data_IF_601136884703
#
_entry.id   IF_601136884703
#
_cell.length_a   1.000
_cell.length_b   1.000
_cell.length_c   1.000
_cell.angle_alpha   90.00
_cell.angle_beta   90.00
_cell.angle_gamma   90.00
#
_symmetry.space_group_name_H-M   'P 1'
#
loop_
_entity.id
_entity.type
_entity.pdbx_description
1 polymer ?
#
# COMPACT_ATOMS: atom_id res chain seq x y z
N UNK A 1 25.85 3.43 95.34
CA UNK A 1 24.08 4.04 94.81
C UNK A 1 24.81 3.70 93.35
N UNK A 2 23.99 3.40 92.63
CA UNK A 2 24.51 2.59 91.51
C UNK A 2 24.21 3.73 90.14
N UNK A 3 25.26 3.28 88.99
CA UNK A 3 24.87 3.30 87.78
C UNK A 3 24.09 2.72 86.96
N UNK A 4 23.15 2.85 86.23
CA UNK A 4 23.22 2.37 84.95
C UNK A 4 23.63 2.91 83.51
N UNK A 5 24.24 2.38 83.14
CA UNK A 5 24.67 2.65 81.53
C UNK A 5 23.69 2.24 80.26
N UNK A 6 22.92 2.84 79.98
CA UNK A 6 21.61 2.73 79.08
C UNK A 6 22.59 2.63 77.33
N UNK A 7 22.40 1.47 77.01
CA UNK A 7 22.87 1.32 75.26
C UNK A 7 22.64 1.49 74.70
N UNK A 8 22.72 2.08 73.46
CA UNK A 8 22.23 2.29 72.06
C UNK A 8 21.60 1.08 71.63
N UNK A 9 20.82 1.65 71.07
CA UNK A 9 19.76 0.82 70.17
C UNK A 9 20.08 1.22 68.52
N UNK A 10 19.38 -0.45 67.70
CA UNK A 10 20.63 -0.50 66.74
C UNK A 10 19.89 -0.07 65.50
N UNK A 11 20.62 1.38 64.98
CA UNK A 11 20.17 2.46 63.65
C UNK A 11 20.48 2.05 62.40
N UNK A 12 19.70 0.86 62.28
CA UNK A 12 19.83 -0.47 61.22
C UNK A 12 18.46 -0.28 59.81
N UNK A 13 17.91 1.02 59.79
CA UNK A 13 16.52 0.92 59.00
C UNK A 13 16.71 2.10 58.24
N UNK A 14 17.52 3.22 57.94
CA UNK A 14 17.37 4.32 56.80
C UNK A 14 18.35 4.44 55.77
N UNK A 15 18.71 3.12 55.10
CA UNK A 15 19.60 2.67 53.84
C UNK A 15 18.57 1.51 53.04
N UNK A 16 17.67 0.94 53.52
CA UNK A 16 16.91 0.03 52.60
C UNK A 16 15.92 0.87 52.26
N UNK A 17 15.32 1.93 52.35
CA UNK A 17 14.26 2.66 52.08
C UNK A 17 14.98 3.67 51.02
N UNK A 18 15.63 4.08 50.38
CA UNK A 18 16.04 5.17 49.54
C UNK A 18 16.33 3.97 48.03
N UNK A 19 16.83 3.52 48.24
CA UNK A 19 17.10 2.47 47.04
C UNK A 19 16.10 1.61 46.74
N UNK A 20 14.88 1.42 47.37
CA UNK A 20 13.94 0.39 47.03
C UNK A 20 12.59 1.47 46.41
N UNK A 21 12.96 3.08 46.89
CA UNK A 21 11.91 3.90 46.25
C UNK A 21 12.74 4.31 45.10
N UNK A 22 13.82 4.42 44.71
CA UNK A 22 14.66 4.88 43.68
C UNK A 22 14.12 4.02 41.92
N UNK A 23 14.25 2.26 42.92
CA UNK A 23 14.29 1.39 42.03
C UNK A 23 13.18 1.23 42.03
N UNK A 24 11.98 1.73 42.75
CA UNK A 24 10.60 1.73 42.37
C UNK A 24 10.06 2.69 40.78
N UNK A 25 10.83 3.65 41.13
CA UNK A 25 10.60 4.92 40.38
C UNK A 25 10.37 4.67 39.46
N UNK A 26 12.53 4.23 39.20
CA UNK A 26 13.18 3.96 37.62
C UNK A 26 11.92 2.65 36.91
N UNK A 27 11.08 1.72 37.65
CA UNK A 27 10.45 0.85 37.27
C UNK A 27 8.95 1.53 36.45
N UNK A 28 8.88 2.34 37.83
CA UNK A 28 7.38 3.19 37.43
C UNK A 28 7.56 3.98 36.15
N UNK A 29 8.43 4.26 35.71
CA UNK A 29 8.94 5.80 34.82
C UNK A 29 9.03 4.50 33.15
N UNK A 30 10.04 3.65 33.49
CA UNK A 30 9.79 2.38 32.59
C UNK A 30 8.68 1.83 31.98
N UNK A 31 7.61 1.33 32.53
CA UNK A 31 6.51 1.24 32.76
C UNK A 31 5.49 2.15 31.91
N UNK A 32 5.69 3.20 32.77
CA UNK A 32 4.57 4.35 32.01
C UNK A 32 5.09 4.56 30.24
N UNK A 33 6.68 5.09 30.17
CA UNK A 33 7.42 4.76 28.83
C UNK A 33 6.84 4.02 27.73
N UNK A 34 7.06 2.50 28.25
CA UNK A 34 6.18 1.26 27.58
C UNK A 34 5.04 1.13 26.89
N UNK A 35 3.92 2.09 28.07
CA UNK A 35 2.66 1.63 27.55
C UNK A 35 2.65 3.05 26.97
N UNK A 36 3.52 4.14 26.99
CA UNK A 36 2.87 5.02 25.91
C UNK A 36 3.41 4.86 24.39
N UNK A 37 4.49 3.98 24.37
CA UNK A 37 5.08 3.20 23.06
C UNK A 37 3.81 2.38 22.75
N UNK A 38 3.39 1.70 23.26
CA UNK A 38 2.18 0.61 22.99
C UNK A 38 1.52 1.42 22.68
N UNK A 39 0.64 2.38 22.98
CA UNK A 39 -0.18 3.29 22.93
C UNK A 39 -0.13 3.96 21.64
N UNK A 40 0.95 4.44 21.00
CA UNK A 40 1.25 5.11 19.67
C UNK A 40 1.92 3.87 18.67
N UNK A 41 2.13 2.74 18.73
CA UNK A 41 1.95 2.05 17.90
C UNK A 41 0.75 1.61 17.82
N UNK A 42 -0.15 1.47 18.80
CA UNK A 42 -1.81 0.49 18.26
C UNK A 42 -2.07 1.92 17.71
N UNK A 43 -1.77 3.33 18.10
CA UNK A 43 -2.27 4.18 17.26
C UNK A 43 -2.27 4.79 15.93
N UNK A 44 -0.66 4.01 15.08
CA UNK A 44 0.11 3.78 14.02
C UNK A 44 -0.62 2.85 13.10
N UNK A 45 -1.26 2.12 14.01
CA UNK A 45 -1.98 0.62 13.46
C UNK A 45 -3.50 1.40 13.05
N UNK A 46 -4.04 1.82 13.91
CA UNK A 46 -5.26 2.20 13.51
C UNK A 46 -5.14 3.25 12.68
N UNK A 47 -4.30 3.97 12.20
CA UNK A 47 -4.38 5.14 11.72
C UNK A 47 -4.20 4.52 10.45
N UNK A 48 -3.14 3.54 9.82
CA UNK A 48 -2.52 2.48 8.64
C UNK A 48 -4.15 1.85 8.17
N UNK A 49 -4.75 1.18 9.19
CA UNK A 49 -6.01 0.13 8.99
C UNK A 49 -7.34 1.66 8.55
N UNK A 50 -7.02 2.74 8.81
CA UNK A 50 -8.04 3.72 8.55
C UNK A 50 -8.04 4.31 7.03
N UNK A 51 -6.60 4.33 7.06
CA UNK A 51 -5.78 4.95 5.28
C UNK A 51 -6.42 3.64 4.41
N UNK A 52 -6.00 2.38 4.75
CA UNK A 52 -6.66 1.64 4.08
C UNK A 52 -7.57 1.15 3.44
N UNK A 53 -8.68 1.44 4.36
CA UNK A 53 -9.90 0.94 4.86
C UNK A 53 -10.08 2.20 3.73
N UNK A 54 -9.67 3.72 3.51
CA UNK A 54 -10.15 4.85 3.08
C UNK A 54 -9.68 4.76 1.51
N UNK A 55 -8.78 4.42 1.03
CA UNK A 55 -8.33 4.35 -0.63
C UNK A 55 -8.84 2.92 -0.58
N UNK A 56 -9.26 1.65 0.00
CA UNK A 56 -10.01 0.19 -0.58
C UNK A 56 -11.35 0.78 -0.96
N UNK A 57 -12.28 1.78 -0.07
CA UNK A 57 -13.17 2.64 -0.78
C UNK A 57 -13.02 3.37 -2.17
N UNK A 58 -12.10 3.90 -1.97
CA UNK A 58 -12.06 4.87 -3.28
C UNK A 58 -11.68 4.06 -4.66
N UNK A 59 -10.50 2.84 -4.18
CA UNK A 59 -10.47 2.08 -5.54
C UNK A 59 -12.07 1.49 -5.66
N UNK A 60 -12.41 0.99 -4.91
CA UNK A 60 -14.02 -0.11 -4.75
C UNK A 60 -14.96 1.12 -5.68
N UNK A 61 -14.78 2.40 -5.15
CA UNK A 61 -15.60 3.02 -6.05
C UNK A 61 -15.56 3.12 -7.49
N UNK A 62 -14.00 3.58 -7.41
CA UNK A 62 -13.30 3.52 -9.22
C UNK A 62 -13.83 2.09 -10.27
N UNK A 63 -13.69 1.65 -9.09
CA UNK A 63 -13.60 0.14 -10.21
C UNK A 63 -15.11 -0.15 -10.65
N UNK A 64 -15.98 0.42 -9.36
CA UNK A 64 -17.40 -0.02 -9.39
C UNK A 64 -18.50 1.33 -11.06
N UNK A 65 -17.22 2.55 -10.56
CA UNK A 65 -17.51 3.34 -11.60
C UNK A 65 -17.25 3.02 -13.41
N UNK A 66 -15.99 2.87 -13.02
CA UNK A 66 -15.94 1.73 -14.39
C UNK A 66 -15.69 0.92 -15.02
N UNK A 67 -16.38 -0.35 -13.93
CA UNK A 67 -16.90 -1.44 -14.91
C UNK A 67 -18.23 -1.28 -14.90
N UNK A 68 -19.23 -0.48 -14.38
CA UNK A 68 -20.28 0.17 -15.44
C UNK A 68 -20.41 1.25 -16.44
N UNK A 69 -19.73 1.68 -16.64
CA UNK A 69 -18.97 2.85 -17.39
C UNK A 69 -18.68 2.33 -18.82
N UNK A 70 -17.63 0.89 -18.29
CA UNK A 70 -17.43 -0.38 -19.57
C UNK A 70 -18.50 -1.12 -19.85
N UNK A 71 -19.72 -2.10 -19.31
CA UNK A 71 -20.71 -2.37 -19.30
C UNK A 71 -22.00 -1.47 -20.08
N UNK A 72 -21.91 -0.03 -19.73
CA UNK A 72 -22.74 1.09 -20.43
C UNK A 72 -22.16 1.07 -21.63
N UNK A 73 -20.94 1.33 -22.12
CA UNK A 73 -20.23 2.09 -23.28
C UNK A 73 -20.57 0.04 -23.77
N UNK A 74 -20.54 -0.99 -23.69
CA UNK A 74 -20.78 -2.30 -24.67
C UNK A 74 -22.10 -2.45 -25.14
N UNK A 75 -23.06 -1.82 -24.55
CA UNK A 75 -24.65 -1.63 -24.61
C UNK A 75 -24.78 -0.77 -25.38
N UNK A 76 -24.33 0.11 -25.57
CA UNK A 76 -24.28 1.50 -26.48
C UNK A 76 -23.77 1.22 -27.78
N UNK A 77 -22.73 0.32 -27.81
CA UNK A 77 -22.05 0.14 -29.12
C UNK A 77 -22.85 -1.32 -29.46
N UNK A 78 -23.48 -2.00 -28.87
CA UNK A 78 -24.15 -3.13 -29.23
C UNK A 78 -25.23 -2.67 -29.95
N UNK A 79 -26.10 -1.37 -29.28
CA UNK A 79 -27.43 -0.98 -29.74
C UNK A 79 -27.29 -0.45 -31.09
N UNK A 80 -26.09 0.49 -31.26
CA UNK A 80 -25.80 1.06 -31.75
C UNK A 80 -25.20 0.10 -33.49
N UNK A 81 -24.74 -1.28 -32.96
CA UNK A 81 -24.22 -2.09 -34.27
C UNK A 81 -25.78 -2.80 -35.11
N UNK A 82 -26.61 -2.82 -34.03
CA UNK A 82 -28.06 -3.49 -34.49
C UNK A 82 -29.06 -2.48 -35.13
N UNK A 83 -28.63 -0.88 -34.65
CA UNK A 83 -29.67 0.52 -35.48
C UNK A 83 -28.43 0.27 -36.77
N UNK A 84 -27.25 0.01 -36.76
CA UNK A 84 -26.90 0.34 -38.57
C UNK A 84 -27.24 -0.73 -39.09
N UNK A 85 -27.30 -2.02 -38.55
CA UNK A 85 -27.64 -3.07 -39.57
C UNK A 85 -28.43 -2.77 -39.93
N UNK A 86 -29.80 -2.64 -39.00
CA UNK A 86 -31.23 -2.21 -39.36
C UNK A 86 -31.31 -1.57 -40.63
N UNK A 87 -31.22 -0.73 -39.82
CA UNK A 87 -30.95 0.82 -41.01
C UNK A 87 -30.16 0.45 -42.47
N UNK A 88 -29.06 -0.14 -42.16
CA UNK A 88 -28.44 -0.22 -43.88
C UNK A 88 -29.25 -1.54 -44.73
N UNK A 89 -29.88 -2.52 -43.70
CA UNK A 89 -31.10 -3.23 -44.25
C UNK A 89 -32.01 -2.58 -45.04
N UNK A 90 -32.37 -1.40 -44.77
CA UNK A 90 -33.40 -0.98 -45.11
C UNK A 90 -32.73 -0.39 -46.88
N UNK A 91 -31.74 -0.21 -47.28
CA UNK A 91 -31.38 0.22 -48.37
C UNK A 91 -30.45 -0.56 -49.16
N UNK A 92 -30.09 -1.83 -48.46
CA UNK A 92 -29.46 -3.33 -49.14
C UNK A 92 -29.49 -4.59 -48.48
N UNK A 93 -29.12 -5.82 -49.07
CA UNK A 93 -29.76 -6.71 -48.36
C UNK A 93 -28.78 -6.65 -46.74
N UNK A 94 -29.56 -7.44 -46.04
CA UNK A 94 -28.95 -7.89 -45.00
C UNK A 94 -27.57 -8.59 -44.83
N UNK A 95 -26.64 -9.33 -45.54
CA UNK A 95 -26.02 -9.64 -45.42
C UNK A 95 -24.67 -9.08 -45.69
N UNK A 96 -24.95 -7.88 -46.57
CA UNK A 96 -24.05 -7.21 -47.46
C UNK A 96 -23.96 -5.96 -45.98
N UNK A 97 -25.38 -5.55 -45.71
CA UNK A 97 -25.45 -4.75 -44.31
C UNK A 97 -24.95 -5.23 -42.60
N UNK A 98 -24.52 -6.63 -42.80
CA UNK A 98 -23.64 -7.45 -41.52
C UNK A 98 -22.36 -7.40 -42.19
N UNK A 99 -21.73 -7.33 -43.64
CA UNK A 99 -20.41 -7.43 -43.55
C UNK A 99 -19.93 -5.92 -43.59
N UNK A 100 -20.63 -4.97 -43.90
CA UNK A 100 -19.74 -3.58 -43.38
C UNK A 100 -20.00 -3.68 -42.14
N UNK A 101 -21.00 -3.59 -40.93
CA UNK A 101 -20.78 -3.58 -39.69
C UNK A 101 -19.69 -4.47 -38.98
N UNK A 102 -19.40 -5.78 -39.65
CA UNK A 102 -18.13 -6.20 -39.09
C UNK A 102 -16.92 -5.60 -39.34
N UNK A 103 -17.09 -5.46 -40.93
CA UNK A 103 -15.87 -4.46 -41.12
C UNK A 103 -15.35 -3.06 -40.09
N UNK A 104 -16.49 -2.29 -39.82
CA UNK A 104 -16.23 -1.66 -38.72
C UNK A 104 -15.87 -1.96 -37.63
N UNK A 105 -16.45 -2.61 -37.15
CA UNK A 105 -15.80 -3.24 -35.67
C UNK A 105 -14.36 -4.25 -35.95
N UNK A 106 -13.56 -4.58 -36.80
CA UNK A 106 -12.41 -5.22 -37.34
C UNK A 106 -11.41 -4.01 -37.21
N UNK A 107 -11.74 -2.76 -37.57
CA UNK A 107 -11.32 -1.47 -37.79
C UNK A 107 -11.03 -0.71 -36.52
N UNK A 108 -12.39 -1.19 -35.75
CA UNK A 108 -11.89 -0.29 -34.09
C UNK A 108 -11.06 -1.57 -33.43
N UNK A 109 -11.49 -2.41 -33.36
CA UNK A 109 -10.71 -3.83 -32.91
C UNK A 109 -8.97 -3.55 -33.13
N UNK A 110 -8.76 -3.18 -34.38
CA UNK A 110 -7.49 -3.01 -34.94
C UNK A 110 -6.41 -1.86 -34.21
N UNK A 111 -7.85 -0.91 -34.53
CA UNK A 111 -7.15 0.42 -33.69
C UNK A 111 -6.89 0.16 -32.19
N UNK A 112 -7.83 -0.20 -31.23
CA UNK A 112 -7.95 -0.57 -29.73
C UNK A 112 -6.86 -1.81 -29.66
N UNK A 113 -6.53 -2.67 -30.45
CA UNK A 113 -5.61 -3.75 -30.23
C UNK A 113 -4.20 -2.92 -30.70
N UNK A 114 -4.02 -2.14 -31.29
CA UNK A 114 -2.49 -1.00 -31.30
C UNK A 114 -2.28 -0.24 -30.40
N UNK A 115 -3.39 0.72 -30.14
CA UNK A 115 -3.44 1.22 -28.71
C UNK A 115 -3.11 0.58 -27.54
N UNK A 116 -3.38 -0.31 -27.13
CA UNK A 116 -3.09 -1.41 -26.19
C UNK A 116 -1.72 -1.79 -26.29
N UNK A 117 -1.11 -2.34 -27.39
CA UNK A 117 -0.12 -2.91 -27.62
C UNK A 117 1.41 -1.65 -27.28
N UNK A 118 0.75 -0.37 -28.01
CA UNK A 118 1.72 0.65 -27.46
C UNK A 118 1.58 1.13 -25.85
N UNK A 119 0.79 1.43 -25.56
CA UNK A 119 0.48 1.33 -23.79
C UNK A 119 1.21 0.49 -23.06
N UNK A 120 1.30 -1.13 -23.60
CA UNK A 120 1.86 -1.93 -22.64
C UNK A 120 3.19 -2.02 -22.82
N UNK A 121 3.77 -1.59 -24.04
CA UNK A 121 5.06 -1.20 -24.54
C UNK A 121 6.02 -0.40 -23.42
N UNK A 122 5.49 0.69 -23.35
CA UNK A 122 5.54 1.98 -22.67
C UNK A 122 6.29 1.35 -20.99
N UNK A 123 4.51 0.55 -20.28
CA UNK A 123 4.98 -0.01 -19.19
C UNK A 123 5.99 -0.94 -18.87
N UNK A 124 6.39 -1.69 -19.85
CA UNK A 124 7.69 -2.56 -20.03
C UNK A 124 9.21 -1.70 -20.19
N UNK A 125 8.97 -0.83 -20.38
CA UNK A 125 10.07 0.05 -21.02
C UNK A 125 10.68 0.74 -19.29
N UNK A 126 9.49 0.88 -18.04
CA UNK A 126 9.77 1.31 -17.15
C UNK A 126 10.18 0.57 -16.14
N UNK A 127 10.12 -0.88 -16.40
CA UNK A 127 10.88 -2.18 -15.36
C UNK A 127 11.93 -2.54 -15.64
N UNK A 128 13.00 -2.21 -17.37
CA UNK A 128 14.00 -2.18 -17.48
C UNK A 128 14.81 -1.29 -16.47
N UNK A 129 13.95 0.21 -15.96
CA UNK A 129 15.53 1.00 -16.00
C UNK A 129 15.07 0.51 -14.14
N UNK A 130 14.29 -0.10 -13.58
CA UNK A 130 14.54 -0.80 -12.02
C UNK A 130 15.68 -1.84 -12.00
N UNK A 131 15.73 -2.69 -13.36
CA UNK A 131 16.86 -3.72 -13.53
C UNK A 131 18.21 -3.17 -13.59
N UNK A 132 18.13 -1.97 -14.26
CA UNK A 132 19.29 -1.51 -14.30
C UNK A 132 20.03 -0.76 -12.55
N UNK A 133 18.81 -0.44 -11.88
CA UNK A 133 19.29 0.15 -10.53
C UNK A 133 19.18 -1.34 -9.68
N UNK A 134 18.73 -2.46 -10.04
CA UNK A 134 18.82 -3.39 -9.77
C UNK A 134 20.26 -4.07 -9.81
N UNK A 135 21.07 -3.77 -10.54
CA UNK A 135 22.53 -3.84 -11.01
C UNK A 135 23.56 -3.06 -10.18
N UNK A 136 23.25 -1.93 -9.40
CA UNK A 136 23.95 -1.05 -8.46
C UNK A 136 23.84 -1.32 -6.88
N UNK A 137 23.59 -3.27 -6.72
CA UNK A 137 24.24 -3.72 -5.25
C UNK A 137 25.65 -3.76 -4.95
N UNK A 138 26.00 -4.59 -6.35
CA UNK A 138 27.64 -4.66 -6.44
C UNK A 138 28.32 -3.43 -5.70
N UNK A 139 28.01 -2.51 -6.57
CA UNK A 139 28.82 -1.07 -6.09
C UNK A 139 28.85 -0.80 -4.68
N UNK A 140 28.40 -1.20 -3.92
CA UNK A 140 27.71 -0.48 -2.39
C UNK A 140 28.82 -2.16 -1.30
N UNK A 141 29.56 -3.04 -2.27
CA UNK A 141 29.95 -3.65 -1.24
C UNK A 141 31.29 -3.18 -1.08
N UNK A 142 31.67 -2.74 0.45
CA UNK A 142 33.50 -1.82 0.81
C UNK A 142 33.97 -2.91 0.50
N UNK A 143 35.21 -2.71 -0.64
CA UNK A 143 36.16 -3.80 -0.73
C UNK A 143 37.14 -3.29 0.87
N UNK A 144 37.36 -4.48 1.45
CA UNK A 144 38.14 -4.26 2.68
C UNK A 144 39.72 -4.42 1.87
N UNK A 145 40.03 -3.13 1.64
CA UNK A 145 41.37 -2.92 1.01
C UNK A 145 42.34 -3.10 2.69
N UNK A 146 43.00 -3.65 2.81
CA UNK A 146 44.15 -3.95 4.43
C UNK A 146 44.92 -3.02 3.99
N UNK A 147 44.64 -2.46 4.77
CA UNK A 147 45.62 -1.17 4.85
C UNK A 147 46.47 -2.16 6.05
N UNK A 148 47.24 -2.83 5.76
CA UNK A 148 48.73 -3.40 6.45
C UNK A 148 49.65 -2.29 6.27
N UNK A 149 49.55 -1.51 7.14
CA UNK A 149 51.26 -0.83 7.73
C UNK A 149 51.15 -0.54 8.83
#
# INVERSE_FOLDING_TARGET
MSTPTQAAGPDGGSTRTADEVRGSSLGELLREVTTDLSTLMRQEVELAKAEIRQEGRRAGKAAGLFGGAGFGGYMVALFLSLALWAGLSNVMDGGWAGLIVAVIWAAIAALLYSTAKRHARRVRGLTRTSDSVQRIPDALKPHPEGVTR
#
